data_IF_039539749774
#
_entry.id   IF_039539749774
#
_cell.length_a   1.000
_cell.length_b   1.000
_cell.length_c   1.000
_cell.angle_alpha   90.00
_cell.angle_beta   90.00
_cell.angle_gamma   90.00
#
_symmetry.space_group_name_H-M   'P 1'
#
loop_
_entity.id
_entity.type
_entity.pdbx_description
1 polymer ?
#
# COMPACT_ATOMS: atom_id res chain seq x y z
N UNK A 1 -3.13 -5.17 22.91
CA UNK A 1 -2.75 -3.80 21.64
C UNK A 1 -3.79 -4.12 20.73
N UNK A 2 -3.72 -5.23 19.79
CA UNK A 2 -4.43 -5.72 18.83
C UNK A 2 -6.19 -5.69 19.20
N UNK A 3 -6.51 -6.74 20.60
CA UNK A 3 -8.02 -6.33 21.38
C UNK A 3 -7.86 -5.09 21.42
N UNK A 4 -7.11 -4.21 21.95
CA UNK A 4 -7.73 -2.98 22.67
C UNK A 4 -8.00 -2.01 21.06
N UNK A 5 -6.74 -2.18 20.44
CA UNK A 5 -7.51 -1.43 19.00
C UNK A 5 -9.12 -1.73 18.18
N UNK A 6 -9.12 -2.91 18.85
CA UNK A 6 -10.51 -3.65 17.62
C UNK A 6 -11.95 -3.89 18.76
N UNK A 7 -11.60 -3.64 20.28
CA UNK A 7 -12.31 -3.28 21.31
C UNK A 7 -13.22 -4.76 21.65
N UNK A 8 -12.27 -5.82 21.23
CA UNK A 8 -13.03 -7.50 21.61
C UNK A 8 -11.95 -8.25 21.63
N UNK A 9 -11.73 -9.09 22.13
CA UNK A 9 -10.92 -10.44 22.11
C UNK A 9 -10.73 -11.07 20.58
N UNK A 10 -9.96 -10.70 19.33
CA UNK A 10 -9.96 -11.64 17.86
C UNK A 10 -9.04 -11.79 18.37
N UNK A 11 -9.41 -13.73 17.94
CA UNK A 11 -8.29 -15.15 18.02
C UNK A 11 -7.18 -14.80 16.61
N UNK A 12 -8.32 -14.42 15.34
CA UNK A 12 -7.11 -14.52 13.75
C UNK A 12 -7.51 -12.85 13.36
N UNK A 13 -6.37 -12.87 12.61
CA UNK A 13 -6.47 -11.32 11.95
C UNK A 13 -5.86 -11.23 10.61
N UNK A 14 -6.20 -10.93 9.78
CA UNK A 14 -6.09 -10.59 8.16
C UNK A 14 -4.80 -9.14 8.58
N UNK A 15 -4.09 -9.17 7.69
CA UNK A 15 -2.96 -8.24 7.78
C UNK A 15 -2.57 -8.02 5.97
N UNK A 16 -2.77 -6.55 6.05
CA UNK A 16 -2.55 -6.62 4.15
C UNK A 16 -1.80 -5.47 3.89
N UNK A 17 -0.87 -5.24 3.78
CA UNK A 17 -0.17 -3.79 2.73
C UNK A 17 -0.81 -3.37 1.21
N UNK A 18 -1.50 -2.32 1.89
CA UNK A 18 -1.90 -1.44 0.33
C UNK A 18 -1.62 -1.04 -0.83
N UNK A 19 -0.72 -0.34 -0.63
CA UNK A 19 -0.04 0.27 -1.43
C UNK A 19 0.86 -0.43 -2.58
N UNK A 20 1.82 0.00 -2.98
CA UNK A 20 3.29 -0.87 -3.91
C UNK A 20 3.49 -2.08 -3.20
N UNK A 21 4.04 -3.03 -3.29
CA UNK A 21 4.66 -3.99 -2.44
C UNK A 21 5.50 -4.01 -1.47
N UNK A 22 6.44 -2.39 -1.57
CA UNK A 22 7.10 -2.28 -0.27
C UNK A 22 6.16 -1.72 1.03
N UNK A 23 4.78 -2.08 1.19
CA UNK A 23 3.84 -2.07 1.82
C UNK A 23 3.85 -2.90 2.90
N UNK A 24 4.03 -4.11 2.14
CA UNK A 24 4.76 -5.78 2.99
C UNK A 24 5.37 -5.88 3.81
N UNK A 25 6.39 -4.94 3.83
CA UNK A 25 7.35 -5.08 5.03
C UNK A 25 7.30 -3.85 6.24
N UNK A 26 6.10 -2.69 5.64
CA UNK A 26 5.62 -2.04 6.71
C UNK A 26 4.72 -2.52 7.86
N UNK A 27 3.97 -3.31 7.03
CA UNK A 27 3.10 -4.23 7.49
C UNK A 27 3.58 -5.57 8.41
N UNK A 28 4.53 -5.82 8.54
CA UNK A 28 5.30 -7.00 9.31
C UNK A 28 5.35 -6.38 10.85
N UNK A 29 5.64 -4.71 10.71
CA UNK A 29 5.20 -4.56 12.43
C UNK A 29 4.02 -5.08 12.94
N UNK A 30 3.43 -4.85 12.56
CA UNK A 30 1.28 -4.97 12.97
C UNK A 30 1.36 -6.38 12.80
N UNK A 31 1.91 -7.32 11.64
CA UNK A 31 2.03 -8.79 11.70
C UNK A 31 2.68 -9.72 13.53
N UNK A 32 4.01 -9.01 13.26
CA UNK A 32 4.60 -8.94 14.25
C UNK A 32 4.26 -9.01 15.94
N UNK A 33 3.57 -7.95 15.87
CA UNK A 33 2.62 -7.33 17.14
C UNK A 33 1.31 -8.24 17.24
N UNK A 34 0.59 -8.65 16.06
CA UNK A 34 -0.23 -9.82 16.13
C UNK A 34 0.07 -11.45 16.69
N UNK A 35 1.52 -11.79 16.89
CA UNK A 35 1.85 -13.18 17.03
C UNK A 35 2.36 -12.44 18.34
N UNK A 36 2.99 -11.53 18.96
CA UNK A 36 3.27 -11.27 19.94
C UNK A 36 2.48 -11.01 21.00
N UNK A 37 1.05 -10.98 20.25
CA UNK A 37 -0.03 -11.15 21.47
C UNK A 37 -0.96 -12.62 21.35
N UNK A 38 -0.41 -13.49 20.75
CA UNK A 38 -0.68 -14.90 20.53
C UNK A 38 -1.64 -14.73 19.57
N UNK A 39 -2.10 -13.69 18.57
CA UNK A 39 -3.29 -14.47 17.41
C UNK A 39 -2.59 -15.37 16.48
N UNK A 40 -3.98 -15.81 16.07
CA UNK A 40 -2.98 -16.21 14.60
C UNK A 40 -3.39 -15.21 13.64
N UNK A 41 -2.04 -14.85 12.84
CA UNK A 41 -2.19 -13.69 11.99
C UNK A 41 -1.65 -14.46 10.50
N UNK A 42 -2.76 -13.99 9.62
CA UNK A 42 -2.01 -13.91 8.04
C UNK A 42 -1.36 -12.89 7.51
N UNK A 43 -0.07 -12.27 7.24
CA UNK A 43 0.57 -11.36 6.11
C UNK A 43 0.01 -11.54 4.44
N UNK A 44 -0.41 -10.52 3.90
CA UNK A 44 -1.15 -10.08 2.49
C UNK A 44 -0.11 -8.80 2.62
N UNK A 45 -0.38 -8.91 0.90
CA UNK A 45 0.26 -7.60 0.14
C UNK A 45 -0.89 -8.10 -0.93
N UNK A 46 -0.38 -5.96 -1.65
CA UNK A 46 -1.12 -5.82 -2.96
C UNK A 46 0.26 -6.35 -3.77
N UNK A 47 0.09 -7.22 -4.87
CA UNK A 47 0.76 -7.76 -5.98
C UNK A 47 0.81 -6.50 -6.48
N UNK A 48 1.67 -5.14 -6.40
CA UNK A 48 1.68 -4.21 -7.21
C UNK A 48 2.97 -3.35 -7.28
N UNK A 49 3.98 -4.10 -8.17
CA UNK A 49 5.71 -4.14 -7.67
C UNK A 49 6.07 -2.52 -8.66
N UNK A 50 7.03 -1.66 -7.60
CA UNK A 50 7.43 -0.50 -7.81
C UNK A 50 7.99 -0.38 -9.20
N UNK A 51 8.46 0.52 -10.54
CA UNK A 51 8.87 0.12 -11.57
C UNK A 51 10.32 -0.13 -11.59
N UNK A 52 10.96 0.25 -10.44
CA UNK A 52 12.74 -0.07 -10.59
C UNK A 52 12.26 -2.23 -10.30
N UNK A 53 11.55 -2.72 -9.66
CA UNK A 53 11.53 -3.99 -9.36
C UNK A 53 10.35 -4.57 -10.67
N UNK A 54 9.27 -4.37 -11.19
CA UNK A 54 9.27 -4.56 -12.46
C UNK A 54 8.01 -3.52 -13.51
N UNK A 55 9.09 -3.26 -14.53
CA UNK A 55 8.76 -2.28 -15.51
C UNK A 55 7.16 -2.26 -15.89
N UNK A 56 6.46 -3.75 -15.55
CA UNK A 56 5.40 -3.76 -16.51
C UNK A 56 3.99 -3.29 -15.45
N UNK A 57 3.54 -1.97 -16.86
CA UNK A 57 2.90 -1.13 -15.76
C UNK A 57 1.09 -2.32 -14.57
N UNK A 58 1.04 -1.53 -13.67
CA UNK A 58 0.00 -2.48 -13.11
C UNK A 58 0.20 -3.70 -12.35
N UNK A 59 -0.56 -4.09 -11.79
CA UNK A 59 -0.45 -5.16 -11.02
C UNK A 59 -0.37 -6.43 -11.57
N UNK A 60 0.69 -7.43 -10.67
CA UNK A 60 0.59 -8.64 -10.86
C UNK A 60 -0.40 -9.33 -10.80
N UNK A 61 -1.08 -10.43 -12.01
CA UNK A 61 -2.10 -11.01 -12.27
C UNK A 61 -1.52 -12.27 -11.50
N UNK A 62 -2.81 -13.02 -10.81
CA UNK A 62 -2.55 -14.22 -10.41
C UNK A 62 -1.92 -15.26 -11.55
N UNK A 63 -2.39 -15.49 -12.66
CA UNK A 63 -2.03 -16.41 -13.78
C UNK A 63 -0.69 -16.36 -13.75
N UNK A 64 -0.02 -14.71 -13.62
CA UNK A 64 1.78 -14.62 -14.07
C UNK A 64 2.45 -15.27 -12.49
N UNK A 65 2.05 -15.55 -11.72
CA UNK A 65 2.56 -16.39 -10.26
C UNK A 65 3.05 -17.85 -10.87
N UNK A 66 4.40 -17.93 -10.18
CA UNK A 66 4.65 -19.30 -9.78
C UNK A 66 5.40 -19.36 -8.79
N UNK A 67 4.86 -21.38 -8.36
CA UNK A 67 5.08 -21.27 -6.90
C UNK A 67 4.67 -20.68 -6.07
N UNK A 68 3.07 -20.63 -5.83
CA UNK A 68 2.06 -20.30 -5.77
C UNK A 68 0.48 -21.40 -5.19
N UNK A 69 -0.15 -21.23 -4.50
CA UNK A 69 -1.38 -22.21 -4.60
C UNK A 69 -2.74 -20.68 -4.90
N UNK A 70 -2.57 -20.89 -6.24
CA UNK A 70 -4.16 -19.84 -6.61
C UNK A 70 -5.38 -20.40 -5.84
N UNK A 71 -6.17 -19.53 -5.14
CA UNK A 71 -7.21 -19.61 -4.64
C UNK A 71 -8.26 -18.96 -5.43
N UNK A 72 -8.26 -18.16 -6.43
CA UNK A 72 -9.39 -17.69 -7.27
C UNK A 72 -8.39 -16.96 -8.58
N UNK A 73 -9.39 -15.61 -9.04
CA UNK A 73 -8.62 -15.03 -10.02
C UNK A 73 -8.16 -13.62 -9.21
N UNK A 74 -8.16 -13.44 -8.03
CA UNK A 74 -7.35 -12.30 -7.64
C UNK A 74 -7.00 -12.67 -6.05
N UNK A 75 -6.63 -14.11 -5.68
CA UNK A 75 -5.88 -14.60 -4.42
C UNK A 75 -5.20 -15.94 -5.03
N UNK A 76 -4.00 -15.55 -4.01
CA UNK A 76 -3.32 -16.97 -4.22
C UNK A 76 -2.54 -16.85 -2.42
N UNK A 77 -2.32 -18.42 -2.14
CA UNK A 77 -1.51 -18.39 -1.34
C UNK A 77 0.41 -18.31 -1.76
N UNK A 78 0.97 -17.53 -1.07
CA UNK A 78 2.20 -17.13 -1.73
C UNK A 78 3.60 -17.57 -0.49
N UNK A 79 4.50 -17.39 -1.05
CA UNK A 79 5.40 -17.94 -0.11
C UNK A 79 7.18 -17.41 -0.41
N UNK A 80 8.00 -17.60 0.34
CA UNK A 80 9.54 -17.38 -0.22
C UNK A 80 9.76 -17.26 -1.48
N UNK A 81 8.95 -18.55 -1.90
CA UNK A 81 10.09 -19.20 -3.39
C UNK A 81 8.90 -18.65 -4.70
N UNK A 82 7.99 -18.22 -3.99
CA UNK A 82 6.87 -17.43 -5.08
C UNK A 82 7.36 -16.29 -6.19
N UNK A 83 7.25 -16.13 -7.30
CA UNK A 83 7.58 -15.12 -8.04
C UNK A 83 6.67 -15.33 -9.68
N UNK A 84 6.88 -13.91 -10.50
CA UNK A 84 5.97 -13.77 -11.09
C UNK A 84 6.42 -13.50 -12.31
N UNK A 85 6.23 -14.37 -13.51
CA UNK A 85 6.76 -13.95 -15.23
C UNK A 85 6.14 -13.01 -15.49
N UNK A 86 6.37 -11.90 -16.34
CA UNK A 86 5.72 -10.95 -16.72
C UNK A 86 6.39 -10.15 -17.53
N UNK A 87 6.01 -10.25 -18.92
CA UNK A 87 6.02 -10.27 -20.32
C UNK A 87 7.68 -10.83 -20.18
N UNK A 88 7.88 -11.89 -20.09
CA UNK A 88 9.18 -12.52 -19.95
C UNK A 88 10.26 -12.77 -18.97
N UNK A 89 9.47 -11.40 -18.32
CA UNK A 89 10.69 -11.37 -16.97
C UNK A 89 10.39 -11.95 -15.51
N UNK A 90 11.59 -12.03 -15.21
CA UNK A 90 11.43 -12.62 -13.50
C UNK A 90 11.11 -11.85 -12.26
N UNK A 91 9.91 -11.81 -11.73
CA UNK A 91 10.00 -10.58 -10.82
C UNK A 91 9.56 -11.61 -9.64
N UNK A 92 10.20 -10.87 -8.53
CA UNK A 92 9.61 -11.41 -7.22
C UNK A 92 9.33 -10.22 -6.19
N UNK A 93 7.49 -10.72 -6.18
CA UNK A 93 7.14 -9.97 -5.31
C UNK A 93 7.45 -9.48 -3.84
N UNK A 94 7.57 -7.94 -3.31
CA UNK A 94 8.22 -7.56 -1.96
C UNK A 94 7.54 -8.83 -1.02
N UNK A 95 6.12 -9.29 -0.89
CA UNK A 95 5.82 -9.93 -0.31
C UNK A 95 6.80 -11.31 -0.15
N UNK A 96 6.98 -12.06 -1.27
CA UNK A 96 7.52 -12.98 -1.12
C UNK A 96 9.23 -12.73 -0.72
N UNK A 97 9.97 -11.63 -0.45
CA UNK A 97 10.94 -11.30 -0.10
C UNK A 97 10.46 -11.58 1.75
N UNK A 98 10.04 -10.72 1.89
CA UNK A 98 8.94 -11.20 3.23
C UNK A 98 8.46 -12.17 4.04
N UNK A 99 7.98 -13.32 3.41
CA UNK A 99 7.68 -14.23 3.73
C UNK A 99 9.06 -15.07 3.37
N UNK A 100 9.97 -14.99 2.82
CA UNK A 100 11.17 -16.02 2.73
C UNK A 100 12.40 -15.17 4.15
N UNK A 101 11.69 -14.52 4.83
CA UNK A 101 12.41 -14.15 5.92
C UNK A 101 11.86 -14.66 7.13
N UNK A 102 10.54 -14.18 7.26
CA UNK A 102 9.33 -15.23 8.10
C UNK A 102 9.45 -16.11 8.36
N UNK A 103 9.66 -17.16 7.45
CA UNK A 103 9.29 -18.35 6.99
C UNK A 103 7.48 -18.83 6.86
N UNK A 104 7.18 -18.11 6.66
CA UNK A 104 5.50 -18.55 6.33
C UNK A 104 5.27 -18.23 5.18
N UNK A 105 3.76 -18.46 5.01
CA UNK A 105 2.99 -18.77 4.09
C UNK A 105 1.82 -17.04 4.22
N UNK A 106 1.54 -16.60 2.94
CA UNK A 106 0.78 -15.29 3.24
C UNK A 106 -0.15 -15.49 1.60
N UNK A 107 -0.80 -14.22 2.37
CA UNK A 107 -1.49 -13.78 0.75
C UNK A 107 -1.51 -13.11 -0.36
N UNK A 108 -1.51 -13.60 -1.26
CA UNK A 108 -0.68 -12.57 -2.61
C UNK A 108 -2.69 -11.77 -2.98
N UNK A 109 -2.34 -10.66 -3.16
CA UNK A 109 -3.65 -9.87 -3.74
C UNK A 109 -3.09 -9.35 -4.96
N UNK A 110 -3.92 -9.55 -5.84
CA UNK A 110 -3.86 -9.04 -7.33
C UNK A 110 -4.99 -7.99 -7.43
N UNK A 111 -4.81 -6.92 -7.70
CA UNK A 111 -5.79 -5.86 -7.92
C UNK A 111 -6.41 -5.47 -9.28
N UNK A 112 -5.89 -6.45 -10.03
CA UNK A 112 -5.83 -6.16 -11.41
C UNK A 112 -7.36 -6.09 -12.16
N UNK A 113 -8.57 -6.49 -11.24
CA UNK A 113 -10.05 -6.47 -11.67
C UNK A 113 -10.91 -5.85 -11.04
N UNK A 114 -12.05 -5.72 -11.01
CA UNK A 114 -13.41 -4.86 -10.57
C UNK A 114 -13.46 -4.91 -9.08
N UNK A 115 -13.05 -3.67 -8.47
CA UNK A 115 -13.31 -3.46 -6.85
C UNK A 115 -14.36 -4.85 -6.15
N UNK A 116 -14.91 -4.50 -6.85
CA UNK A 116 -16.67 -5.78 -5.96
C UNK A 116 -16.07 -7.11 -6.37
N UNK A 117 -14.90 -7.61 -7.30
CA UNK A 117 -15.17 -9.11 -7.53
C UNK A 117 -13.98 -9.29 -6.64
N UNK A 118 -12.24 -8.75 -6.33
CA UNK A 118 -11.41 -8.71 -5.95
C UNK A 118 -12.16 -8.54 -3.98
N UNK A 119 -13.13 -7.76 -3.80
CA UNK A 119 -13.33 -7.78 -2.38
C UNK A 119 -14.08 -9.05 -2.19
N UNK A 120 -15.01 -9.55 -3.15
CA UNK A 120 -15.91 -10.76 -2.63
C UNK A 120 -14.52 -12.12 -2.49
N UNK A 121 -13.61 -12.06 -3.14
CA UNK A 121 -12.92 -13.09 -2.90
C UNK A 121 -12.19 -13.43 -1.90
N UNK A 122 -11.78 -11.84 -1.42
CA UNK A 122 -10.81 -11.66 -0.13
C UNK A 122 -12.52 -11.72 1.02
N UNK A 123 -13.53 -11.41 0.88
CA UNK A 123 -14.51 -11.89 2.11
C UNK A 123 -14.76 -13.28 2.31
N UNK A 124 -14.33 -13.98 1.04
CA UNK A 124 -14.61 -15.23 0.60
C UNK A 124 -13.52 -16.41 1.68
N UNK A 125 -12.12 -15.86 0.99
CA UNK A 125 -11.23 -15.60 2.09
C UNK A 125 -11.39 -15.45 3.34
N UNK A 126 -11.74 -14.40 4.03
CA UNK A 126 -12.00 -14.12 5.21
C UNK A 126 -12.97 -15.12 6.35
N UNK A 127 -13.75 -15.41 5.28
CA UNK A 127 -14.98 -15.74 6.10
C UNK A 127 -14.99 -17.80 6.06
N UNK A 128 -13.77 -18.10 5.07
CA UNK A 128 -13.67 -19.42 5.28
C UNK A 128 -12.61 -19.92 6.04
N UNK A 129 -11.61 -19.06 6.56
CA UNK A 129 -10.49 -19.47 7.40
C UNK A 129 -11.18 -18.41 8.62
N UNK A 130 -11.99 -17.84 8.48
CA UNK A 130 -12.48 -17.56 10.39
C UNK A 130 -11.91 -16.25 10.92
N UNK A 131 -11.33 -15.49 9.67
CA UNK A 131 -10.68 -14.33 10.54
C UNK A 131 -11.56 -13.22 11.00
N UNK A 132 -10.99 -12.65 12.19
CA UNK A 132 -11.92 -11.96 13.69
C UNK A 132 -11.80 -10.28 12.81
N UNK A 133 -10.61 -9.83 12.04
CA UNK A 133 -10.21 -8.90 11.91
C UNK A 133 -9.38 -8.65 10.07
N UNK A 134 -9.74 -7.55 9.45
CA UNK A 134 -9.08 -7.05 8.68
C UNK A 134 -7.91 -6.03 9.09
N UNK A 135 -7.10 -5.91 8.77
CA UNK A 135 -6.18 -4.97 9.41
C UNK A 135 -5.28 -4.18 8.03
N UNK A 136 -5.49 -3.24 7.08
CA UNK A 136 -5.00 -2.72 5.86
C UNK A 136 -3.38 -1.69 6.34
N UNK A 137 -3.29 -1.74 5.72
CA UNK A 137 -1.53 -0.82 5.82
C UNK A 137 -1.72 -0.07 4.88
N UNK A 138 -1.39 1.59 5.01
CA UNK A 138 -0.50 2.32 3.72
C UNK A 138 0.77 2.56 4.99
N UNK A 139 1.68 2.54 3.77
CA UNK A 139 3.29 3.07 4.23
C UNK A 139 3.28 4.90 3.74
N UNK A 140 2.88 5.40 4.55
CA UNK A 140 3.06 7.40 4.19
C UNK A 140 1.92 7.95 4.56
N UNK A 141 0.77 7.27 3.96
CA UNK A 141 -0.41 8.11 3.97
C UNK A 141 -0.83 8.37 3.15
N UNK A 142 -1.28 8.08 1.94
CA UNK A 142 -1.43 8.43 0.49
C UNK A 142 -2.78 7.85 0.93
N UNK A 143 -2.83 6.78 1.53
CA UNK A 143 -4.31 6.38 1.79
C UNK A 143 -5.38 7.62 2.13
N UNK A 144 -4.83 8.48 3.06
CA UNK A 144 -5.73 9.83 3.76
C UNK A 144 -5.78 11.08 2.76
N UNK A 145 -5.07 10.73 1.92
CA UNK A 145 -4.97 12.06 0.68
C UNK A 145 -6.90 13.15 0.12
N UNK A 146 -6.47 13.92 0.12
CA UNK A 146 -7.63 14.59 -0.86
C UNK A 146 -7.68 14.34 -2.14
N UNK A 147 -6.79 14.63 -3.10
CA UNK A 147 -6.47 14.49 -4.51
C UNK A 147 -6.19 16.05 -5.05
N UNK A 148 -6.28 17.02 -3.90
CA UNK A 148 -5.32 18.11 -4.43
C UNK A 148 -4.11 18.74 -3.56
N UNK A 149 -3.47 17.25 -3.44
CA UNK A 149 -2.12 17.69 -3.08
C UNK A 149 -1.35 17.49 -3.84
N UNK A 150 -0.14 19.06 -4.24
CA UNK A 150 0.58 18.95 -5.41
C UNK A 150 1.56 18.05 -5.09
N UNK A 151 2.05 16.90 -4.60
CA UNK A 151 3.18 16.25 -3.87
C UNK A 151 2.53 14.76 -4.03
N UNK A 152 1.45 14.60 -4.30
CA UNK A 152 0.77 13.41 -4.46
C UNK A 152 0.81 12.77 -5.96
N UNK A 153 1.52 11.64 -6.13
CA UNK A 153 1.90 10.92 -7.65
C UNK A 153 0.99 9.43 -7.10
N UNK A 154 1.70 8.73 -5.87
CA UNK A 154 0.98 7.67 -6.46
C UNK A 154 -0.13 6.92 -5.36
N UNK A 155 -1.50 7.66 -5.24
CA UNK A 155 -2.31 7.16 -4.94
C UNK A 155 -3.17 5.88 -4.80
N UNK A 156 -3.05 5.24 -6.42
CA UNK A 156 -3.86 4.78 -7.20
C UNK A 156 -4.37 3.54 -6.09
N UNK A 157 -2.84 2.81 -5.50
CA UNK A 157 -2.96 1.44 -5.39
C UNK A 157 -3.40 1.44 -3.76
N UNK A 158 -3.16 1.87 -3.34
CA UNK A 158 -3.61 2.82 -1.70
C UNK A 158 -5.08 3.34 -1.88
N UNK A 159 -5.57 3.90 -2.58
CA UNK A 159 -7.13 4.41 -2.55
C UNK A 159 -8.13 3.41 -2.78
N UNK A 160 -7.52 2.05 -4.23
CA UNK A 160 -8.38 1.06 -4.68
C UNK A 160 -8.40 -0.23 -3.80
N UNK A 161 -7.19 -0.70 -2.95
CA UNK A 161 -7.30 -0.78 -2.28
C UNK A 161 -8.16 -0.75 -0.36
N UNK A 162 -8.17 0.39 -0.16
CA UNK A 162 -8.98 0.45 0.76
C UNK A 162 -10.26 0.70 0.39
N UNK A 163 -10.57 0.99 -1.28
CA UNK A 163 -12.22 0.92 -1.91
C UNK A 163 -12.26 -0.61 -1.67
N UNK A 164 -11.53 -1.50 -2.03
CA UNK A 164 -11.62 -3.03 -1.67
C UNK A 164 -11.98 -3.67 -0.92
N UNK A 165 -11.17 -2.97 0.81
CA UNK A 165 -11.71 -2.90 1.85
C UNK A 165 -12.42 -2.77 2.86
N UNK A 166 -13.02 -1.70 2.42
CA UNK A 166 -14.50 -1.34 2.58
C UNK A 166 -15.52 -2.18 2.37
N UNK A 167 -15.60 -2.52 0.74
CA UNK A 167 -16.24 -3.60 0.19
C UNK A 167 -16.73 -5.17 1.33
N UNK A 168 -15.05 -5.30 1.63
CA UNK A 168 -14.89 -6.59 2.28
C UNK A 168 -15.75 -6.44 3.85
N UNK A 169 -15.63 -4.92 4.30
CA UNK A 169 -16.01 -4.87 6.12
C UNK A 169 -17.83 -5.23 5.19
N UNK A 170 -18.27 -4.75 4.27
CA UNK A 170 -19.66 -4.46 3.76
C UNK A 170 -20.13 -5.90 3.93
N UNK A 171 -19.27 -7.05 2.99
CA UNK A 171 -20.04 -8.16 2.87
C UNK A 171 -19.58 -9.30 4.05
N UNK A 172 -18.79 -8.95 5.28
CA UNK A 172 -18.61 -10.00 5.98
C UNK A 172 -18.75 -9.36 7.33
N UNK A 173 -19.29 -8.09 7.51
CA UNK A 173 -19.49 -7.13 8.84
C UNK A 173 -18.62 -7.22 9.43
N UNK A 174 -17.63 -7.83 9.72
CA UNK A 174 -15.97 -7.96 10.34
C UNK A 174 -15.43 -6.66 10.51
N UNK A 175 -14.90 -6.03 11.59
CA UNK A 175 -14.08 -5.01 12.01
C UNK A 175 -12.93 -4.94 10.75
N UNK A 176 -12.97 -3.57 10.18
CA UNK A 176 -11.50 -3.23 9.12
C UNK A 176 -10.88 -2.02 9.71
N UNK A 177 -9.82 -2.37 10.21
CA UNK A 177 -9.29 -0.81 10.03
C UNK A 177 -7.70 -0.86 9.41
N UNK A 178 -7.74 0.78 8.90
CA UNK A 178 -6.74 1.55 8.17
C UNK A 178 -5.63 1.63 9.13
N UNK A 179 -4.32 1.64 9.00
CA UNK A 179 -3.20 1.45 9.76
C UNK A 179 -2.53 2.46 8.66
N UNK A 180 -1.96 3.61 9.11
CA UNK A 180 -0.87 4.37 8.36
C UNK A 180 0.53 4.29 9.15
N UNK A 181 1.54 3.63 8.62
CA UNK A 181 2.73 3.62 8.81
C UNK A 181 3.85 4.52 8.51
N UNK A 182 4.18 5.29 9.42
CA UNK A 182 5.53 6.52 9.17
C UNK A 182 5.12 7.51 8.21
N UNK A 183 3.75 8.74 9.03
CA UNK A 183 3.34 9.48 8.41
C UNK A 183 4.16 10.31 7.39
N UNK A 184 3.98 10.40 6.16
CA UNK A 184 4.95 11.11 5.02
C UNK A 184 6.27 10.49 4.99
N UNK A 185 6.74 9.19 4.89
CA UNK A 185 8.16 8.31 4.94
C UNK A 185 7.89 8.47 3.09
N UNK A 186 6.96 8.05 2.41
CA UNK A 186 6.75 8.14 1.18
C UNK A 186 7.78 8.60 -0.24
N UNK A 187 7.48 10.21 0.92
CA UNK A 187 8.49 11.20 0.42
C UNK A 187 6.76 12.18 -0.76
N UNK A 188 5.62 11.50 -0.81
CA UNK A 188 4.43 12.58 -1.39
C UNK A 188 4.17 13.80 -0.49
N UNK A 189 3.45 12.82 0.48
CA UNK A 189 3.08 14.27 1.22
C UNK A 189 3.80 14.23 2.49
N UNK A 190 3.66 15.29 3.00
CA UNK A 190 4.14 16.07 4.51
C UNK A 190 3.75 15.35 5.67
N UNK A 191 4.60 15.05 6.39
CA UNK A 191 4.84 14.41 7.74
C UNK A 191 3.43 15.06 8.26
N UNK A 192 3.47 16.59 8.78
CA UNK A 192 2.68 17.07 9.47
C UNK A 192 1.29 17.41 8.80
N UNK A 193 1.00 17.40 7.48
CA UNK A 193 -0.14 17.15 7.13
C UNK A 193 -0.79 15.78 6.89
N UNK A 194 -0.31 14.56 6.74
CA UNK A 194 -0.67 13.40 7.37
C UNK A 194 -1.18 13.29 8.53
N UNK A 195 -0.71 13.47 10.18
CA UNK A 195 -0.38 13.96 11.00
C UNK A 195 -2.13 15.05 11.63
N UNK A 196 -2.09 16.35 10.55
CA UNK A 196 -2.79 16.69 10.78
C UNK A 196 -4.23 15.91 10.29
N UNK A 197 -4.32 15.20 9.18
CA UNK A 197 -5.25 13.98 8.85
C UNK A 197 -5.54 13.43 9.50
N UNK A 198 -4.53 13.09 10.25
CA UNK A 198 -5.09 11.78 11.49
C UNK A 198 -5.89 12.47 12.76
N UNK A 199 -5.38 13.66 12.90
CA UNK A 199 -5.77 14.43 13.83
C UNK A 199 -7.63 14.99 13.68
N UNK A 200 -7.53 15.29 12.33
CA UNK A 200 -9.26 15.70 11.84
C UNK A 200 -10.48 14.29 12.32
N UNK A 201 -9.23 13.10 11.38
CA UNK A 201 -10.79 11.68 11.96
C UNK A 201 -10.31 11.18 13.19
N UNK A 202 -9.42 11.61 13.93
CA UNK A 202 -9.52 11.33 15.61
C UNK A 202 -10.67 12.31 16.34
N UNK A 203 -10.55 13.56 16.19
CA UNK A 203 -11.85 14.22 16.01
C UNK A 203 -13.19 13.81 15.53
N UNK A 204 -13.05 13.18 14.65
CA UNK A 204 -14.22 12.32 14.61
C UNK A 204 -14.20 10.59 15.32
N UNK A 205 -14.03 10.36 16.16
CA UNK A 205 -13.98 9.55 16.83
C UNK A 205 -13.40 7.95 16.05
N UNK A 206 -12.53 8.31 15.30
CA UNK A 206 -11.85 7.16 14.49
C UNK A 206 -10.75 6.51 14.76
N UNK A 207 -9.74 7.34 15.61
CA UNK A 207 -8.73 6.76 16.19
C UNK A 207 -8.89 5.94 17.36
N UNK A 208 -8.38 4.36 16.82
CA UNK A 208 -8.00 3.31 17.80
C UNK A 208 -6.92 2.80 18.27
N UNK A 209 -5.94 3.83 17.81
CA UNK A 209 -4.65 4.09 18.57
C UNK A 209 -3.20 3.68 17.55
N UNK A 210 -2.34 3.63 18.08
CA UNK A 210 -1.21 3.86 17.59
C UNK A 210 0.22 2.66 18.37
N UNK A 211 0.93 2.42 17.64
CA UNK A 211 1.92 1.46 17.74
C UNK A 211 3.33 1.74 17.06
N UNK A 212 4.51 1.66 17.68
CA UNK A 212 5.69 2.15 17.60
C UNK A 212 6.75 0.58 17.66
N UNK A 213 8.09 0.09 16.48
CA UNK A 213 8.33 -1.17 16.50
C UNK A 213 9.00 -0.99 17.73
N UNK A 214 9.15 -2.57 18.79
CA UNK A 214 10.29 -2.55 19.63
C UNK A 214 11.25 -3.13 19.12
N UNK A 215 12.06 -3.52 19.83
CA UNK A 215 13.68 -4.03 19.77
C UNK A 215 13.65 -4.76 18.66
N UNK A 216 12.51 -5.90 19.08
CA UNK A 216 12.19 -7.39 18.17
C UNK A 216 11.76 -6.70 16.66
N UNK A 217 10.91 -5.88 16.53
CA UNK A 217 10.33 -5.45 15.42
C UNK A 217 11.67 -5.36 14.12
N UNK A 218 12.59 -4.78 14.96
CA UNK A 218 13.96 -3.91 14.42
C UNK A 218 15.03 -4.74 13.79
N UNK A 219 14.88 -5.80 14.58
CA UNK A 219 15.64 -6.95 13.92
C UNK A 219 14.99 -7.65 13.20
N UNK A 220 14.09 -8.12 12.77
CA UNK A 220 13.00 -8.58 11.53
C UNK A 220 13.00 -7.90 10.80
N UNK A 221 12.68 -6.35 10.63
CA UNK A 221 12.85 -5.50 9.56
C UNK A 221 14.10 -4.73 9.05
N UNK A 222 15.08 -5.72 9.89
CA UNK A 222 16.72 -4.90 9.64
C UNK A 222 16.79 -6.49 8.67
N UNK A 223 16.51 -7.63 8.87
CA UNK A 223 16.74 -9.21 8.44
C UNK A 223 15.51 -8.63 6.76
N UNK A 224 14.26 -8.24 6.71
CA UNK A 224 13.22 -8.27 5.42
C UNK A 224 13.79 -7.25 4.90
N UNK A 225 14.31 -6.36 5.40
CA UNK A 225 15.39 -5.17 4.40
C UNK A 225 16.29 -5.10 3.81
N UNK A 226 17.12 -6.58 4.44
CA UNK A 226 18.21 -7.21 3.77
C UNK A 226 17.69 -7.70 2.22
N UNK A 227 16.61 -8.32 2.09
CA UNK A 227 15.80 -8.77 1.31
C UNK A 227 15.36 -8.01 0.26
N UNK A 228 14.32 -7.27 0.92
CA UNK A 228 13.21 -6.27 0.33
C UNK A 228 13.53 -5.05 -0.50
N UNK A 229 13.01 -4.91 -1.34
CA UNK A 229 13.20 -3.51 -2.03
C UNK A 229 12.13 -2.81 -1.57
N UNK A 230 12.48 -1.54 -0.46
CA UNK A 230 11.33 -0.39 0.03
C UNK A 230 12.16 0.81 0.15
N UNK A 231 12.02 1.76 -0.53
CA UNK A 231 12.35 3.09 0.14
C UNK A 231 11.60 3.70 1.44
N UNK A 232 10.33 3.77 0.95
CA UNK A 232 9.56 4.35 2.28
C UNK A 232 9.29 3.44 3.75
N UNK A 233 9.29 2.01 3.71
CA UNK A 233 9.23 1.05 5.10
C UNK A 233 10.70 1.07 5.52
N UNK A 234 12.12 1.59 4.67
CA UNK A 234 13.42 1.68 5.26
C UNK A 234 13.34 3.11 6.03
N UNK A 235 12.77 3.83 5.44
CA UNK A 235 12.24 5.29 6.46
C UNK A 235 12.08 5.16 7.93
N UNK A 236 11.11 4.09 7.53
CA UNK A 236 9.98 3.72 9.11
C UNK A 236 11.14 3.16 10.21
N UNK A 237 11.91 2.09 9.81
CA UNK A 237 13.21 1.62 10.38
C UNK A 237 14.05 2.36 10.46
N UNK A 238 14.44 3.55 9.85
CA UNK A 238 15.39 4.53 10.25
C UNK A 238 14.97 5.30 11.32
N UNK A 239 14.17 5.98 11.44
CA UNK A 239 13.56 6.38 12.47
C UNK A 239 13.19 6.12 13.13
N UNK A 240 12.85 4.72 13.52
CA UNK A 240 12.91 3.78 14.34
C UNK A 240 14.33 3.78 15.51
N UNK A 241 15.24 3.29 14.42
CA UNK A 241 16.60 3.82 14.69
C UNK A 241 17.32 5.01 15.67
N UNK A 242 15.99 6.28 15.75
CA UNK A 242 16.54 7.20 16.36
C UNK A 242 17.08 8.13 15.11
N UNK A 243 17.15 7.64 14.11
CA UNK A 243 17.61 8.94 12.60
C UNK A 243 16.26 10.29 13.03
N UNK A 244 17.06 11.11 13.24
CA UNK A 244 16.49 12.79 13.15
C UNK A 244 17.13 13.59 11.94
N UNK A 245 16.04 14.28 11.18
CA UNK A 245 16.98 14.87 10.21
C UNK A 245 16.07 15.14 9.01
N UNK A 246 16.61 15.92 8.01
CA UNK A 246 16.15 15.08 6.35
C UNK A 246 17.02 13.68 5.81
N UNK A 247 16.18 13.21 4.86
CA UNK A 247 17.00 12.24 3.97
C UNK A 247 16.55 12.52 2.55
N UNK A 248 16.80 11.65 1.93
CA UNK A 248 16.63 11.46 0.62
C UNK A 248 15.66 10.48 0.49
N UNK A 249 15.01 10.14 -0.76
CA UNK A 249 13.90 9.39 -0.93
C UNK A 249 13.93 9.57 -2.39
N UNK A 250 13.20 8.56 -3.28
CA UNK A 250 12.49 8.20 -4.79
C UNK A 250 14.08 8.40 -5.34
N UNK A 251 15.30 7.96 -5.33
CA UNK A 251 16.60 8.48 -5.82
C UNK A 251 16.89 9.13 -5.62
N UNK A 252 16.68 10.23 -4.88
CA UNK A 252 17.60 11.56 -4.80
C UNK A 252 16.30 12.87 -5.07
N UNK A 253 15.62 12.91 -5.43
CA UNK A 253 14.15 13.38 -6.40
C UNK A 253 13.46 14.45 -5.42
N UNK A 254 13.29 13.64 -4.27
CA UNK A 254 12.96 13.97 -3.06
C UNK A 254 13.66 13.95 -1.27
N UNK A 255 12.87 14.98 -0.74
CA UNK A 255 13.26 14.75 0.94
C UNK A 255 12.41 14.46 1.96
N UNK A 256 12.38 13.80 3.18
CA UNK A 256 11.75 13.56 4.34
C UNK A 256 12.22 13.69 5.24
N UNK A 257 11.61 14.71 6.38
CA UNK A 257 11.96 14.94 7.26
C UNK A 257 11.54 14.17 8.41
N UNK A 258 12.34 13.17 8.88
CA UNK A 258 12.19 12.04 9.85
C UNK A 258 12.38 12.82 11.07
N UNK A 259 11.60 11.91 11.98
CA UNK A 259 11.69 11.84 13.46
C UNK A 259 10.86 10.70 14.34
N UNK A 260 10.94 10.60 15.64
CA UNK A 260 10.21 9.21 16.08
C UNK A 260 8.79 8.78 15.69
N UNK A 261 8.47 10.23 15.12
CA UNK A 261 7.11 9.90 14.68
C UNK A 261 7.16 8.90 13.52
N UNK A 262 7.61 9.26 12.58
CA UNK A 262 7.99 8.59 11.59
C UNK A 262 8.15 6.85 11.63
N UNK A 263 8.42 6.83 12.32
CA UNK A 263 8.65 4.99 13.33
C UNK A 263 6.81 4.38 13.40
N UNK A 264 5.67 5.47 13.77
CA UNK A 264 4.71 5.12 14.56
C UNK A 264 3.69 4.60 13.44
N UNK A 265 2.99 3.57 13.11
CA UNK A 265 1.38 2.89 12.84
C UNK A 265 0.20 3.32 13.69
N UNK A 266 -0.50 4.11 12.89
CA UNK A 266 -1.21 4.88 13.02
C UNK A 266 -2.76 3.94 12.94
N UNK A 267 -3.97 3.67 13.64
CA UNK A 267 -4.72 2.80 13.58
C UNK A 267 -6.16 3.69 13.58
N UNK A 268 -6.61 3.59 12.40
CA UNK A 268 -7.92 4.33 12.04
C UNK A 268 -9.14 3.53 11.77
N UNK A 269 -10.51 3.32 12.53
CA UNK A 269 -11.81 2.93 12.22
C UNK A 269 -11.96 3.15 10.42
N UNK A 270 -12.07 1.99 9.93
CA UNK A 270 -12.56 2.25 8.18
C UNK A 270 -13.68 2.98 8.29
N UNK A 271 -14.40 2.07 8.65
CA UNK A 271 -16.07 2.42 9.02
C UNK A 271 -16.49 3.76 9.17
N UNK A 272 -15.96 4.87 10.13
CA UNK A 272 -15.72 5.77 10.50
C UNK A 272 -15.62 7.00 9.55
N UNK A 273 -14.58 6.69 9.03
CA UNK A 273 -13.20 7.69 8.03
C UNK A 273 -13.52 7.33 6.85
N UNK A 274 -14.61 6.58 6.40
CA UNK A 274 -14.40 6.42 4.72
C UNK A 274 -15.46 7.16 3.52
N UNK A 275 -16.05 8.11 4.19
CA UNK A 275 -16.76 9.30 3.92
C UNK A 275 -15.42 10.78 4.20
N UNK A 276 -14.58 10.22 4.20
CA UNK A 276 -13.53 11.48 4.59
C UNK A 276 -12.24 11.25 3.43
N UNK A 277 -12.21 9.96 2.66
CA UNK A 277 -11.38 9.76 2.02
C UNK A 277 -12.03 9.98 0.20
N UNK A 278 -11.90 10.77 -0.50
CA UNK A 278 -12.71 11.21 -1.48
C UNK A 278 -12.40 10.18 -2.66
N UNK A 279 -10.87 10.22 -2.76
CA UNK A 279 -9.85 9.74 -3.75
C UNK A 279 -10.82 7.67 -3.78
N UNK A 280 -11.17 7.07 -2.87
CA UNK A 280 -11.47 5.81 -2.28
C UNK A 280 -12.92 6.18 -2.22
N UNK A 281 -13.79 6.97 -2.76
CA UNK A 281 -15.27 7.08 -2.91
C UNK A 281 -15.15 7.33 -4.48
N UNK A 282 -14.47 7.96 -5.37
CA UNK A 282 -14.27 8.10 -6.53
C UNK A 282 -14.08 6.93 -7.13
N UNK A 283 -13.07 5.82 -6.51
CA UNK A 283 -12.88 4.70 -7.18
C UNK A 283 -13.71 3.39 -6.76
N UNK A 284 -14.61 3.60 -5.98
CA UNK A 284 -15.29 2.18 -4.93
C UNK A 284 -16.04 1.17 -5.53
N UNK A 285 -16.41 1.72 -7.07
CA UNK A 285 -16.84 0.91 -8.16
C UNK A 285 -16.18 0.62 -9.43
N UNK A 286 -15.00 1.26 -9.44
CA UNK A 286 -14.14 0.94 -10.29
C UNK A 286 -13.90 -0.10 -10.96
N UNK A 287 -13.71 -0.59 -12.47
CA UNK A 287 -14.30 -2.25 -12.92
C UNK A 287 -12.21 -2.55 -12.98
N UNK A 288 -11.11 -2.18 -13.02
CA UNK A 288 -10.11 -2.10 -12.92
C UNK A 288 -9.55 -1.36 -12.48
N UNK A 289 -8.08 -1.31 -12.26
CA UNK A 289 -6.56 0.01 -11.63
C UNK A 289 -6.99 0.87 -13.11
N UNK A 290 -6.95 0.83 -14.66
CA UNK A 290 -7.23 1.82 -15.46
C UNK A 290 -8.51 2.68 -15.42
N UNK A 291 -9.43 1.98 -15.24
CA UNK A 291 -10.85 2.35 -14.81
C UNK A 291 -10.95 3.38 -13.83
N UNK A 292 -9.95 3.05 -12.71
CA UNK A 292 -9.98 4.23 -11.60
C UNK A 292 -8.65 5.30 -12.09
N UNK A 293 -7.72 5.19 -12.25
CA UNK A 293 -6.79 5.68 -13.06
C UNK A 293 -7.41 6.94 -14.03
N UNK A 294 -8.28 6.56 -14.68
CA UNK A 294 -9.33 7.45 -15.97
C UNK A 294 -10.11 8.31 -15.09
N UNK A 295 -11.27 7.49 -13.85
CA UNK A 295 -11.13 8.49 -13.28
C UNK A 295 -11.02 9.79 -12.08
N UNK A 296 -9.86 8.91 -11.58
CA UNK A 296 -8.71 10.19 -10.94
C UNK A 296 -8.10 11.29 -11.03
N UNK A 297 -7.76 10.96 -12.61
CA UNK A 297 -7.55 11.93 -13.59
C UNK A 297 -8.40 13.02 -14.66
N UNK A 298 -9.39 13.04 -14.15
CA UNK A 298 -11.04 13.64 -14.28
C UNK A 298 -10.91 14.32 -13.51
N UNK A 299 -10.46 13.97 -12.51
CA UNK A 299 -9.98 15.19 -11.07
C UNK A 299 -8.29 16.10 -10.85
N UNK A 300 -7.96 15.48 -12.01
CA UNK A 300 -6.71 16.02 -12.32
C UNK A 300 -5.40 15.68 -11.06
N UNK A 301 -5.88 14.19 -10.57
CA UNK A 301 -4.80 13.36 -9.77
C UNK A 301 -4.57 12.57 -10.25
N UNK A 302 -2.84 12.51 -10.46
CA UNK A 302 -2.01 11.50 -11.31
C UNK A 302 -1.82 10.65 -10.31
N UNK A 303 -1.48 9.36 -11.15
CA UNK A 303 -1.54 8.50 -9.89
C UNK A 303 0.11 7.05 -10.75
N UNK A 304 0.40 6.58 -9.48
CA UNK A 304 1.16 5.93 -10.53
C UNK A 304 0.98 5.05 -11.73
N UNK A 305 0.15 4.50 -12.43
CA UNK A 305 -0.43 3.81 -13.53
C UNK A 305 0.31 4.62 -14.24
N UNK A 306 -0.18 6.32 -14.34
CA UNK A 306 0.12 7.24 -15.65
C UNK A 306 2.11 7.10 -15.88
N UNK A 307 2.58 6.96 -14.43
CA UNK A 307 3.92 7.31 -14.80
C UNK A 307 4.43 6.13 -15.26
N UNK A 308 4.13 4.41 -14.60
CA UNK A 308 4.73 3.09 -15.29
C UNK A 308 4.56 3.15 -16.57
N UNK A 309 2.89 3.47 -17.21
CA UNK A 309 2.93 3.69 -18.50
C UNK A 309 4.08 4.30 -19.74
N UNK A 310 4.32 5.41 -18.57
CA UNK A 310 5.33 6.46 -19.68
C UNK A 310 6.72 5.43 -19.69
N UNK A 311 6.94 5.07 -17.98
CA UNK A 311 7.90 4.82 -17.96
C UNK A 311 8.81 3.04 -18.68
N UNK A 312 7.03 2.05 -18.71
CA UNK A 312 7.49 1.11 -19.55
C UNK A 312 7.58 1.85 -21.05
N UNK A 313 6.89 2.09 -21.46
CA UNK A 313 7.27 2.53 -23.08
C UNK A 313 8.59 3.72 -23.06
N UNK A 314 9.27 4.05 -22.19
CA UNK A 314 10.68 4.44 -22.39
C UNK A 314 11.25 3.25 -22.37
N UNK A 315 11.31 1.95 -21.15
CA UNK A 315 11.77 0.71 -21.05
C UNK A 315 11.79 0.21 -22.94
N UNK A 316 10.91 -0.44 -23.42
CA UNK A 316 10.44 -0.75 -24.58
C UNK A 316 11.25 0.03 -25.59
N UNK A 317 11.61 0.78 -25.41
CA UNK A 317 12.39 2.11 -26.63
C UNK A 317 13.87 2.00 -26.21
N UNK A 318 14.26 1.97 -24.85
CA UNK A 318 16.01 2.25 -24.61
C UNK A 318 16.10 1.18 -23.89
N UNK A 319 14.96 0.00 -23.69
CA UNK A 319 15.77 -1.29 -23.14
C UNK A 319 16.72 -0.68 -21.82
N UNK A 320 16.32 0.03 -21.09
CA UNK A 320 16.60 0.09 -19.57
C UNK A 320 15.60 1.31 -18.91
N UNK A 321 16.13 1.50 -17.59
CA UNK A 321 14.74 2.19 -16.77
C UNK A 321 15.27 3.74 -17.00
N UNK A 322 14.57 4.97 -16.91
CA UNK A 322 15.07 6.22 -16.59
C UNK A 322 15.71 6.32 -15.45
N UNK A 323 16.20 7.24 -15.86
CA UNK A 323 17.29 8.12 -14.28
C UNK A 323 16.33 8.44 -13.84
N UNK A 324 16.28 8.64 -12.11
CA UNK A 324 15.30 9.66 -11.17
C UNK A 324 15.35 10.77 -12.13
N UNK A 325 16.02 11.53 -12.46
CA UNK A 325 16.25 12.71 -13.14
C UNK A 325 15.30 12.83 -14.35
N UNK A 326 15.28 11.71 -14.87
CA UNK A 326 14.20 11.25 -16.37
C UNK A 326 12.86 11.20 -15.79
N UNK A 327 12.82 10.27 -15.32
CA UNK A 327 11.54 10.06 -14.34
C UNK A 327 11.11 11.04 -13.28
N UNK A 328 11.47 12.09 -12.99
CA UNK A 328 11.05 13.23 -12.39
C UNK A 328 10.66 14.18 -13.41
N UNK A 329 11.10 14.33 -14.94
CA UNK A 329 10.75 14.95 -16.00
C UNK A 329 9.38 14.16 -16.37
N UNK A 330 9.67 13.08 -16.32
CA UNK A 330 8.15 12.43 -16.98
C UNK A 330 7.02 13.00 -15.98
N UNK A 331 7.29 12.64 -14.66
CA UNK A 331 6.25 13.15 -13.94
C UNK A 331 5.68 14.41 -14.07
N UNK A 332 6.78 15.47 -13.88
CA UNK A 332 6.09 17.08 -14.56
C UNK A 332 5.32 17.07 -15.78
N UNK A 333 5.60 16.39 -16.84
CA UNK A 333 5.27 16.06 -18.12
C UNK A 333 3.67 15.77 -18.37
N UNK A 334 3.41 14.41 -17.04
CA UNK A 334 2.46 14.20 -16.81
C UNK A 334 1.42 15.18 -16.38
N UNK A 335 1.43 15.54 -15.00
CA UNK A 335 1.20 16.70 -14.38
C UNK A 335 0.47 17.68 -15.24
N UNK A 336 1.41 18.50 -15.86
CA UNK A 336 0.99 19.80 -16.68
C UNK A 336 0.27 19.27 -17.89
N UNK A 337 -0.12 17.94 -18.64
CA UNK A 337 -1.03 17.80 -19.65
C UNK A 337 -2.17 17.42 -18.60
N UNK A 338 -2.32 17.06 -17.49
CA UNK A 338 -3.89 16.64 -16.36
C UNK A 338 -4.50 17.95 -16.43
N UNK A 339 -3.31 18.66 -15.90
CA UNK A 339 -3.60 20.06 -15.73
C UNK A 339 -4.15 20.94 -16.70
N UNK A 340 -3.60 20.87 -18.11
CA UNK A 340 -4.13 21.40 -19.27
C UNK A 340 -5.23 20.91 -19.70
N UNK A 341 -5.66 19.52 -19.57
CA UNK A 341 -6.81 18.93 -19.74
C UNK A 341 -8.07 19.37 -19.03
N UNK A 342 -8.08 19.59 -17.58
CA UNK A 342 -8.86 20.13 -16.45
C UNK A 342 -8.77 21.61 -17.34
N UNK A 343 -8.53 22.75 -17.73
CA UNK A 343 -8.67 23.94 -17.43
C UNK A 343 -9.03 23.87 -19.29
N UNK A 344 -8.87 23.19 -20.13
CA UNK A 344 -9.43 22.68 -21.32
C UNK A 344 -11.19 22.45 -21.53
N UNK A 345 -11.34 22.07 -20.39
CA UNK A 345 -12.70 21.55 -20.30
C UNK A 345 -13.54 22.19 -19.66
N UNK A 346 -13.32 23.09 -18.69
CA UNK A 346 -13.81 24.13 -18.08
C UNK A 346 -13.96 25.68 -19.44
N UNK A 347 -13.86 25.50 -20.46
CA UNK A 347 -14.37 26.45 -21.41
C UNK A 347 -15.54 26.05 -22.42
#
# INVERSE_FOLDING_TARGET
MIDEILGFKARSVLIIGLGGGGDAVGSSITYNLALGEEKEATLGAVLWERYVSDPVPGPIRIQELQNSETLGNYLAIVNGDTYAIREGRHVIPQIANVLGVIKDDGLGISISGPVINVAREISEYVSKYGFDAVIGIDVGGDALALGSEDELYSPLADSYSVAILTKVQDYTGIPVVLGVAGPGVDGELNRDYVLMRISQLAGKGAFLGAYGPTQSDLVLLEDILGKAITEASQLVYKAARGYYGDTDIRGGTRKVKLDISSSITYYLDLRKIINELPLVNLVINARDPWDAMKTLNSKGVMTELNFEEEVYRYYKAKSKLPSPEEAYLMIREIRNKLRNQLESGRR
#
